data_IF_034168416522
#
_entry.id   IF_034168416522
#
_cell.length_a   1.000
_cell.length_b   1.000
_cell.length_c   1.000
_cell.angle_alpha   90.00
_cell.angle_beta   90.00
_cell.angle_gamma   90.00
#
_symmetry.space_group_name_H-M   'P 1'
#
loop_
_entity.id
_entity.type
_entity.pdbx_description
1 polymer ?
#
# COMPACT_ATOMS: atom_id res chain seq x y z
N UNK A 1 -0.30 -29.53 -5.36
CA UNK A 1 0.32 -30.21 -3.76
C UNK A 1 0.68 -31.65 -4.06
N UNK A 2 -0.07 -32.58 -4.88
CA UNK A 2 0.05 -33.88 -5.03
C UNK A 2 1.51 -33.98 -5.83
N UNK A 3 1.25 -32.99 -6.90
CA UNK A 3 1.93 -32.95 -7.75
C UNK A 3 3.54 -32.64 -7.41
N UNK A 4 3.95 -31.83 -6.55
CA UNK A 4 5.16 -31.51 -5.94
C UNK A 4 5.21 -31.05 -4.41
N UNK A 5 5.25 -32.52 -3.95
CA UNK A 5 5.69 -32.73 -2.54
C UNK A 5 6.09 -31.90 -1.97
N UNK A 6 7.99 -31.01 -2.54
CA UNK A 6 8.91 -30.57 -1.80
C UNK A 6 8.40 -28.98 -1.88
N UNK A 7 7.13 -29.02 -2.15
CA UNK A 7 6.93 -27.33 -2.15
C UNK A 7 7.10 -26.72 -1.07
N UNK A 8 6.99 -27.17 0.09
CA UNK A 8 7.11 -26.31 1.32
C UNK A 8 8.33 -25.37 1.47
N UNK A 9 9.72 -27.00 0.96
CA UNK A 9 11.16 -26.55 1.17
C UNK A 9 11.34 -25.54 0.51
N UNK A 10 11.12 -25.79 -1.20
CA UNK A 10 11.40 -24.65 -2.23
C UNK A 10 10.84 -23.55 -1.98
N UNK A 11 9.43 -23.48 -1.18
CA UNK A 11 8.74 -22.17 -0.77
C UNK A 11 10.18 -21.14 0.92
N UNK A 12 10.35 -22.03 1.42
CA UNK A 12 10.74 -21.86 2.71
C UNK A 12 12.55 -21.39 2.53
N UNK A 13 13.12 -22.22 1.60
CA UNK A 13 14.59 -21.35 0.83
C UNK A 13 14.59 -20.11 0.06
N UNK A 14 13.43 -19.53 -0.38
CA UNK A 14 13.14 -18.04 -0.98
C UNK A 14 12.72 -16.94 0.04
N UNK A 15 12.39 -17.46 1.34
CA UNK A 15 12.20 -16.51 2.56
C UNK A 15 13.74 -15.94 2.59
N UNK A 16 14.66 -16.43 2.42
CA UNK A 16 15.74 -15.08 2.50
C UNK A 16 16.37 -14.22 1.54
N UNK A 17 15.59 -14.71 0.25
CA UNK A 17 15.68 -13.29 -0.80
C UNK A 17 14.38 -12.24 -0.99
N UNK A 18 13.78 -12.36 -0.13
CA UNK A 18 12.68 -11.46 0.01
C UNK A 18 13.33 -9.82 -0.21
N UNK A 19 13.31 -9.25 -1.12
CA UNK A 19 13.74 -7.81 -1.65
C UNK A 19 11.83 -7.14 -1.50
N UNK A 20 12.29 -6.84 -0.30
CA UNK A 20 11.06 -5.50 0.08
C UNK A 20 11.18 -4.13 1.01
N UNK A 21 9.73 -3.52 1.37
CA UNK A 21 10.22 -2.34 2.16
C UNK A 21 8.95 -2.04 3.00
N UNK A 22 9.03 -1.29 3.94
CA UNK A 22 8.25 -0.75 4.87
C UNK A 22 7.80 0.75 4.30
N UNK A 23 6.52 0.66 4.05
CA UNK A 23 5.38 1.38 3.75
C UNK A 23 6.14 2.57 4.39
N UNK A 24 5.50 2.94 5.69
CA UNK A 24 5.64 3.49 6.24
C UNK A 24 7.15 4.15 6.65
N UNK A 25 8.69 2.97 6.72
CA UNK A 25 10.05 3.77 6.53
C UNK A 25 10.20 4.39 5.20
N UNK A 26 9.66 4.18 4.38
CA UNK A 26 10.11 4.69 3.13
C UNK A 26 10.15 6.02 3.10
N UNK A 27 10.81 7.20 2.32
CA UNK A 27 10.36 8.21 2.03
C UNK A 27 9.26 8.86 1.37
N UNK A 28 8.20 9.26 0.97
CA UNK A 28 7.03 9.89 1.92
C UNK A 28 6.55 9.10 2.98
N UNK A 29 6.69 8.31 2.85
CA UNK A 29 6.08 7.32 3.69
C UNK A 29 5.73 7.89 5.37
N UNK A 30 6.62 8.12 6.03
CA UNK A 30 6.95 8.55 6.85
C UNK A 30 5.38 9.33 7.47
N UNK A 31 4.83 10.18 6.55
CA UNK A 31 3.48 10.79 6.23
C UNK A 31 2.54 10.28 6.60
N UNK A 32 2.33 8.99 6.82
CA UNK A 32 1.12 7.73 6.80
C UNK A 32 1.12 7.82 8.31
N UNK A 33 2.05 8.33 9.40
CA UNK A 33 1.42 8.12 10.79
C UNK A 33 0.49 9.34 11.14
N UNK A 34 0.13 10.17 10.01
CA UNK A 34 -0.68 11.12 9.65
C UNK A 34 -2.10 10.17 9.89
N UNK A 35 -2.79 9.48 9.83
CA UNK A 35 -3.67 8.46 9.80
C UNK A 35 -3.58 8.02 11.41
N UNK A 36 -3.08 8.34 12.39
CA UNK A 36 -3.17 8.64 14.22
C UNK A 36 -4.20 9.86 14.16
N UNK A 37 -4.25 10.92 13.71
CA UNK A 37 -4.69 11.78 14.32
C UNK A 37 -6.57 11.45 13.88
N UNK A 38 -6.79 10.29 12.73
CA UNK A 38 -8.05 9.68 12.69
C UNK A 38 -8.23 8.24 13.59
N UNK A 39 -7.32 8.11 14.67
CA UNK A 39 -7.09 6.77 15.36
C UNK A 39 -8.82 6.02 15.40
N UNK A 40 -9.52 7.07 16.29
CA UNK A 40 -11.17 6.32 16.17
C UNK A 40 -11.50 5.56 14.77
N UNK A 41 -11.14 5.59 13.77
CA UNK A 41 -11.90 5.34 12.12
C UNK A 41 -11.32 3.93 11.84
N UNK A 42 -12.02 3.23 12.18
CA UNK A 42 -11.52 1.72 11.57
C UNK A 42 -10.39 1.93 10.87
N UNK A 43 -10.76 2.50 9.14
CA UNK A 43 -10.15 2.89 8.08
C UNK A 43 -8.88 3.58 8.20
N UNK A 44 -8.31 4.24 9.36
CA UNK A 44 -7.22 4.93 8.98
C UNK A 44 -6.59 4.02 9.92
N UNK A 45 -6.54 3.19 11.37
CA UNK A 45 -5.96 2.10 11.66
C UNK A 45 -5.97 0.85 10.79
N UNK A 46 -6.53 0.64 10.06
CA UNK A 46 -6.31 -0.11 8.70
C UNK A 46 -5.38 0.00 8.08
N UNK A 47 -5.06 1.23 7.35
CA UNK A 47 -3.88 1.86 6.23
C UNK A 47 -2.96 1.90 7.35
N UNK A 48 -2.66 2.37 8.50
CA UNK A 48 -1.69 2.62 9.22
C UNK A 48 -1.02 0.86 9.63
N UNK A 49 -1.75 -0.23 9.82
CA UNK A 49 -1.51 -1.54 10.02
C UNK A 49 -0.93 -1.77 8.50
N UNK A 50 -1.30 -1.70 7.38
CA UNK A 50 -0.81 -2.24 6.14
C UNK A 50 0.53 -1.64 5.52
N UNK A 51 0.67 -0.29 6.27
CA UNK A 51 1.79 0.40 6.22
C UNK A 51 3.39 0.25 6.73
N UNK A 52 2.23 -0.48 7.94
CA UNK A 52 3.62 -1.41 8.80
C UNK A 52 4.28 -2.68 8.36
N UNK A 53 3.32 -3.06 7.47
CA UNK A 53 3.40 -4.77 6.66
C UNK A 53 4.83 -4.34 5.68
N UNK A 54 5.82 -5.00 5.82
CA UNK A 54 6.50 -5.79 4.66
C UNK A 54 5.86 -5.21 3.01
N UNK A 55 6.17 -5.00 2.16
CA UNK A 55 5.49 -5.09 0.88
C UNK A 55 6.73 -5.01 -0.28
N UNK A 56 6.42 -5.80 -1.25
CA UNK A 56 7.64 -5.68 -2.44
C UNK A 56 7.14 -4.96 -3.64
N UNK A 57 5.78 -4.63 -4.17
CA UNK A 57 5.63 -3.94 -4.75
C UNK A 57 3.99 -2.96 -4.99
N UNK A 58 3.43 -2.74 -6.34
CA UNK A 58 2.15 -2.42 -6.17
C UNK A 58 1.02 -3.38 -6.20
N UNK A 59 1.69 -4.62 -6.65
CA UNK A 59 0.85 -5.72 -6.28
C UNK A 59 0.37 -5.98 -5.44
N UNK A 60 0.95 -6.09 -4.00
CA UNK A 60 0.56 -5.82 -3.11
C UNK A 60 -0.57 -4.58 -1.98
N UNK A 61 -0.73 -3.64 -3.20
CA UNK A 61 -1.80 -2.65 -2.58
C UNK A 61 -3.02 -2.20 -3.05
N UNK A 62 -3.54 -4.05 -3.97
CA UNK A 62 -4.86 -3.78 -3.74
C UNK A 62 -6.24 -4.02 -2.70
N UNK A 63 -5.22 -4.86 -1.29
CA UNK A 63 -5.76 -4.66 -0.36
C UNK A 63 -6.03 -3.18 0.86
N UNK A 64 -5.73 -2.18 0.40
CA UNK A 64 -5.79 -0.80 0.79
C UNK A 64 -6.73 -0.29 -0.04
N UNK A 65 -7.35 -0.89 -0.58
CA UNK A 65 -9.10 -0.46 -1.37
C UNK A 65 -10.03 -1.21 -0.60
N UNK A 66 -9.62 -1.76 0.48
CA UNK A 66 -10.98 -2.04 1.44
C UNK A 66 -11.17 -1.10 2.44
N UNK A 67 -10.36 0.55 2.09
CA UNK A 67 -10.31 1.30 3.40
C UNK A 67 -11.90 2.39 2.57
N UNK A 68 -11.22 1.87 1.04
CA UNK A 68 -12.50 2.90 0.32
C UNK A 68 -14.11 2.77 0.60
N UNK A 69 -14.53 3.96 0.46
CA UNK A 69 -15.53 3.75 0.84
C UNK A 69 -17.44 3.61 -0.27
N UNK A 70 -16.75 5.30 -1.12
CA UNK A 70 -17.20 5.19 -2.06
C UNK A 70 -16.90 5.01 -3.80
N UNK A 71 -17.75 4.50 -4.87
CA UNK A 71 -17.04 4.60 -5.98
C UNK A 71 -15.97 5.84 -6.72
N UNK A 72 -16.42 6.85 -6.09
CA UNK A 72 -15.77 8.41 -6.25
C UNK A 72 -14.01 7.70 -5.36
N UNK A 73 -13.98 7.59 -4.27
CA UNK A 73 -12.76 7.58 -3.86
C UNK A 73 -11.88 5.92 -4.56
N UNK A 74 -12.66 5.09 -5.22
CA UNK A 74 -12.24 3.89 -5.46
C UNK A 74 -11.73 4.28 -7.10
N UNK A 75 -12.39 5.12 -7.51
CA UNK A 75 -12.05 5.78 -9.38
C UNK A 75 -10.66 6.54 -8.59
N UNK A 76 -10.37 7.52 -8.01
CA UNK A 76 -9.62 8.48 -7.87
C UNK A 76 -8.24 7.86 -7.34
N UNK A 77 -8.23 6.67 -6.58
CA UNK A 77 -7.18 5.99 -5.86
C UNK A 77 -6.64 5.04 -6.84
N UNK A 78 -8.02 4.24 -7.86
CA UNK A 78 -7.21 3.86 -8.72
C UNK A 78 -6.91 4.14 -10.47
N UNK A 79 -7.10 5.24 -10.19
CA UNK A 79 -6.48 6.19 -11.55
C UNK A 79 -5.17 6.56 -11.11
N UNK A 80 -4.89 6.90 -9.74
CA UNK A 80 -3.72 7.46 -9.00
C UNK A 80 -2.83 6.29 -8.59
N UNK A 81 -2.85 4.92 -8.76
CA UNK A 81 -2.13 4.03 -8.50
C UNK A 81 -1.84 3.75 -10.04
N UNK A 82 -2.42 4.09 -11.26
CA UNK A 82 -1.84 3.92 -12.21
C UNK A 82 -0.89 4.36 -12.55
N UNK A 83 -0.60 5.94 -11.74
CA UNK A 83 0.64 6.82 -12.18
C UNK A 83 1.77 6.01 -11.51
N UNK A 84 2.09 4.88 -11.18
CA UNK A 84 3.15 3.93 -10.50
C UNK A 84 3.76 3.55 -12.14
N UNK A 85 3.05 3.47 -12.39
CA UNK A 85 3.97 2.91 -14.01
C UNK A 85 4.83 3.80 -14.68
N UNK A 86 4.35 4.92 -14.76
CA UNK A 86 5.18 6.53 -15.87
C UNK A 86 5.89 7.32 -14.70
N UNK A 87 5.77 7.03 -13.62
CA UNK A 87 7.02 7.44 -12.65
C UNK A 87 7.95 5.89 -12.38
N UNK A 88 7.75 5.12 -12.24
CA UNK A 88 8.59 4.08 -12.30
C UNK A 88 9.46 4.05 -13.64
N UNK A 89 8.95 4.19 -14.86
CA UNK A 89 10.05 4.56 -15.85
C UNK A 89 10.50 5.73 -15.84
N UNK A 90 9.72 6.67 -15.34
CA UNK A 90 11.06 7.96 -15.32
C UNK A 90 12.34 7.77 -14.04
N UNK A 91 11.91 7.02 -13.12
CA UNK A 91 13.14 6.70 -11.91
C UNK A 91 13.58 5.94 -12.08
N UNK A 92 13.78 4.34 -13.05
CA UNK A 92 14.29 3.13 -12.95
C UNK A 92 13.48 2.26 -11.76
N UNK A 93 13.59 0.97 -12.24
CA UNK A 93 13.13 -0.35 -11.55
C UNK A 93 14.43 -0.93 -10.31
N UNK A 94 14.69 0.29 -9.61
CA UNK A 94 15.06 0.40 -8.08
C UNK A 94 14.52 -0.36 -6.91
N UNK A 95 14.81 -1.28 -6.02
CA UNK A 95 13.90 -1.41 -5.01
C UNK A 95 13.13 -0.20 -4.35
N UNK A 96 13.61 1.23 -3.88
CA UNK A 96 13.45 2.29 -3.50
C UNK A 96 13.00 3.02 -4.31
N UNK A 97 12.92 3.39 -5.49
CA UNK A 97 12.35 3.81 -6.56
C UNK A 97 10.41 3.19 -6.64
N UNK A 98 10.77 1.69 -6.63
CA UNK A 98 9.21 1.29 -6.46
C UNK A 98 8.57 1.16 -5.07
N UNK A 99 9.71 0.97 -4.26
CA UNK A 99 8.86 1.53 -2.86
C UNK A 99 8.71 3.22 -2.73
N UNK A 100 8.91 3.98 -3.13
CA UNK A 100 9.17 5.61 -3.46
C UNK A 100 7.25 5.68 -4.66
N UNK A 101 7.42 4.65 -5.21
CA UNK A 101 6.28 4.94 -6.32
C UNK A 101 5.04 4.40 -5.74
N UNK A 102 5.26 3.29 -4.96
CA UNK A 102 3.83 2.68 -4.09
C UNK A 102 3.64 3.21 -3.33
N UNK A 103 4.43 4.51 -2.40
CA UNK A 103 3.74 5.24 -1.54
C UNK A 103 3.16 6.08 -2.12
N UNK A 104 3.34 6.52 -3.29
CA UNK A 104 3.30 7.76 -3.70
C UNK A 104 2.30 7.97 -4.72
N UNK A 105 1.55 6.86 -5.00
CA UNK A 105 0.69 6.73 -5.88
C UNK A 105 -0.79 5.70 -5.28
N UNK A 106 -0.01 4.69 -4.13
CA UNK A 106 -1.40 4.02 -3.94
C UNK A 106 -1.42 4.59 -2.43
N UNK A 107 -0.34 4.79 -1.47
CA UNK A 107 -0.73 4.79 -0.05
C UNK A 107 -1.02 6.72 -0.15
N UNK A 108 -0.44 7.66 -0.44
CA UNK A 108 -0.91 9.01 -0.31
C UNK A 108 -1.99 9.17 -0.18
N UNK A 109 -2.37 8.85 -1.65
CA UNK A 109 -3.77 9.46 -2.38
C UNK A 109 -5.14 8.51 -1.21
N UNK A 110 -4.66 7.45 -1.29
CA UNK A 110 -6.00 6.91 0.11
C UNK A 110 -6.12 7.41 1.06
N UNK A 111 -4.42 7.80 2.17
CA UNK A 111 -4.70 8.65 3.30
C UNK A 111 -5.09 10.22 2.89
N UNK A 112 -4.45 10.68 1.79
CA UNK A 112 -5.45 12.26 1.87
C UNK A 112 -6.72 12.12 1.62
N UNK A 113 -7.26 10.85 0.73
CA UNK A 113 -9.27 10.39 0.89
C UNK A 113 -9.67 10.13 1.74
N UNK A 114 -8.98 9.37 2.77
CA UNK A 114 -9.09 9.31 4.45
C UNK A 114 -9.28 10.89 5.11
N UNK A 115 -8.10 11.12 5.05
CA UNK A 115 -8.20 13.10 6.18
C UNK A 115 -9.06 13.37 5.87
N UNK A 116 -9.59 13.90 4.29
CA UNK A 116 -10.64 14.66 3.63
C UNK A 116 -12.00 14.19 3.89
N UNK A 117 -12.24 12.74 4.21
CA UNK A 117 -13.83 12.69 4.91
C UNK A 117 -14.24 12.45 5.33
N UNK A 118 -15.06 13.97 5.73
CA UNK A 118 -15.93 14.61 6.62
C UNK A 118 -16.69 13.04 7.81
N UNK A 119 -16.57 13.44 8.96
CA UNK A 119 -17.32 12.08 9.53
C UNK A 119 -18.66 12.04 9.64
N UNK A 120 -19.01 12.51 8.64
CA UNK A 120 -20.96 13.19 8.78
C UNK A 120 -21.63 11.23 8.22
N UNK A 121 -20.85 10.45 7.68
CA UNK A 121 -22.15 9.40 7.14
C UNK A 121 -21.45 7.79 8.65
N UNK A 122 -22.16 8.09 9.32
CA UNK A 122 -22.71 6.93 10.23
C UNK A 122 -24.26 6.88 9.69
N UNK A 123 -24.04 6.22 9.13
CA UNK A 123 -25.55 5.32 8.23
C UNK A 123 -25.92 4.01 8.98
#
# INVERSE_FOLDING_TARGET
LLFLPDWPWRWLAQVGGFNGFVPLLTLPGALLVLALLRWRDPDARYVLLCALVPQRALYDAPILAAALRTRTEMLVWAGASWLYWPLLLWLGDTQPHVALAVVTTAYLPLMALLLWRREGLQV
#
